data_IF_546132052180
#
_entry.id   IF_546132052180
#
_cell.length_a   1.000
_cell.length_b   1.000
_cell.length_c   1.000
_cell.angle_alpha   90.00
_cell.angle_beta   90.00
_cell.angle_gamma   90.00
#
_symmetry.space_group_name_H-M   'P 1'
#
loop_
_entity.id
_entity.type
_entity.pdbx_description
1 polymer ?
#
# COMPACT_ATOMS: atom_id res chain seq x y z
N UNK A 1 9.29 -19.09 15.82
CA UNK A 1 7.96 -19.80 15.74
C UNK A 1 6.76 -18.32 15.35
N UNK A 2 6.00 -18.87 14.14
CA UNK A 2 5.25 -17.83 13.72
C UNK A 2 3.50 -17.96 14.47
N UNK A 3 3.63 -16.64 14.90
CA UNK A 3 2.02 -16.79 15.40
C UNK A 3 0.95 -17.30 14.54
N UNK A 4 0.04 -18.81 15.13
CA UNK A 4 -0.97 -19.12 14.27
C UNK A 4 -1.77 -18.31 14.90
N UNK A 5 -2.85 -17.23 13.18
CA UNK A 5 -3.94 -17.04 13.76
C UNK A 5 -4.83 -17.75 14.31
N UNK A 6 -5.58 -17.77 15.62
CA UNK A 6 -6.54 -18.16 16.01
C UNK A 6 -7.69 -17.10 16.03
N UNK A 7 -8.30 -17.05 14.56
CA UNK A 7 -9.39 -16.41 14.17
C UNK A 7 -10.52 -17.45 13.84
N UNK A 8 -11.52 -17.85 14.68
CA UNK A 8 -12.82 -18.36 14.11
C UNK A 8 -13.48 -17.76 13.12
N UNK A 9 -12.99 -17.73 11.67
CA UNK A 9 -14.32 -16.83 10.66
C UNK A 9 -15.18 -18.03 10.20
N UNK A 10 -16.48 -16.93 10.42
CA UNK A 10 -17.54 -17.30 10.72
C UNK A 10 -18.14 -16.69 9.05
N UNK A 11 -19.40 -17.57 8.56
CA UNK A 11 -19.92 -16.13 7.71
C UNK A 11 -19.70 -16.57 6.54
N UNK A 12 -19.80 -15.20 5.65
CA UNK A 12 -19.29 -14.85 4.37
C UNK A 12 -17.76 -14.89 3.95
N UNK A 13 -17.27 -14.87 4.99
CA UNK A 13 -15.95 -14.67 4.32
C UNK A 13 -15.06 -15.86 4.47
N UNK A 14 -15.86 -17.46 4.82
CA UNK A 14 -15.36 -18.66 4.72
C UNK A 14 -15.83 -18.56 3.71
N UNK A 15 -17.11 -18.65 2.85
CA UNK A 15 -17.53 -19.25 1.29
C UNK A 15 -16.60 -18.60 0.55
N UNK A 16 -15.83 -16.83 0.82
CA UNK A 16 -15.40 -16.36 -0.14
C UNK A 16 -13.82 -16.59 -0.31
N UNK A 17 -13.23 -17.54 0.98
CA UNK A 17 -12.18 -18.43 0.95
C UNK A 17 -12.09 -19.12 0.06
N UNK A 18 -13.13 -20.10 0.19
CA UNK A 18 -13.20 -21.41 -0.45
C UNK A 18 -13.42 -21.07 -1.95
N UNK A 19 -14.11 -20.23 -2.39
CA UNK A 19 -14.31 -19.73 -3.37
C UNK A 19 -13.17 -19.31 -4.19
N UNK A 20 -12.29 -18.25 -3.53
CA UNK A 20 -10.99 -17.99 -4.35
C UNK A 20 -10.08 -19.28 -4.15
N UNK A 21 -9.90 -20.52 -3.40
CA UNK A 21 -9.09 -21.54 -3.46
C UNK A 21 -9.89 -22.29 -4.26
N UNK A 22 -10.89 -22.60 -4.57
CA UNK A 22 -11.69 -23.93 -6.05
C UNK A 22 -11.31 -22.77 -6.76
N UNK A 23 -11.46 -21.25 -7.15
CA UNK A 23 -11.04 -20.48 -8.24
C UNK A 23 -9.37 -20.03 -8.84
N UNK A 24 -8.62 -20.78 -8.22
CA UNK A 24 -7.26 -20.38 -7.98
C UNK A 24 -6.67 -20.45 -9.57
N UNK A 25 -7.10 -21.87 -10.38
CA UNK A 25 -6.81 -21.84 -11.76
C UNK A 25 -7.08 -20.47 -12.79
N UNK A 26 -8.44 -20.21 -12.40
CA UNK A 26 -8.93 -19.31 -13.58
C UNK A 26 -8.57 -17.65 -12.62
N UNK A 27 -8.18 -17.43 -11.20
CA UNK A 27 -7.74 -16.50 -10.57
C UNK A 27 -6.07 -16.52 -11.61
N UNK A 28 -5.55 -17.28 -11.60
CA UNK A 28 -4.05 -16.77 -11.93
C UNK A 28 -3.94 -16.76 -13.54
N UNK A 29 -5.03 -17.70 -14.08
CA UNK A 29 -5.35 -17.19 -15.53
C UNK A 29 -5.78 -15.39 -16.03
N UNK A 30 -6.32 -15.04 -15.12
CA UNK A 30 -6.96 -14.03 -15.48
C UNK A 30 -6.03 -12.63 -15.05
N UNK A 31 -5.22 -12.96 -14.03
CA UNK A 31 -3.79 -12.22 -13.52
C UNK A 31 -2.99 -12.11 -14.44
N UNK A 32 -2.51 -13.24 -15.33
CA UNK A 32 -1.83 -13.57 -16.43
C UNK A 32 -2.42 -12.85 -18.01
N UNK A 33 -3.71 -12.97 -17.59
CA UNK A 33 -4.52 -11.51 -19.21
C UNK A 33 -4.38 -10.25 -18.88
N UNK A 34 -4.29 -9.88 -17.56
CA UNK A 34 -4.46 -8.71 -17.24
C UNK A 34 -3.04 -8.64 -17.28
N UNK A 35 -1.94 -8.63 -16.73
CA UNK A 35 -0.80 -8.07 -17.07
C UNK A 35 -0.10 -8.28 -18.43
N UNK A 36 -1.06 -8.45 -19.63
CA UNK A 36 -0.37 -8.74 -20.84
C UNK A 36 -0.99 -7.03 -21.48
N UNK A 37 -1.85 -6.91 -20.81
CA UNK A 37 -2.31 -5.87 -21.32
C UNK A 37 -2.27 -4.16 -20.24
N UNK A 38 -2.01 -4.57 -19.10
CA UNK A 38 -1.12 -3.67 -17.97
C UNK A 38 -0.08 -3.98 -17.51
N UNK A 39 0.71 -2.77 -17.03
CA UNK A 39 2.01 -2.55 -16.41
C UNK A 39 1.83 -2.46 -14.79
N UNK A 40 2.28 -3.56 -14.20
CA UNK A 40 2.20 -2.90 -12.87
C UNK A 40 3.48 -2.17 -12.71
N UNK A 41 2.87 -1.57 -11.18
CA UNK A 41 3.82 -0.93 -10.03
C UNK A 41 5.06 -1.09 -9.97
N UNK A 42 6.17 -0.58 -10.17
CA UNK A 42 7.15 -1.29 -9.63
C UNK A 42 7.64 -2.25 -8.70
N UNK A 43 6.67 -1.30 -7.46
CA UNK A 43 6.76 -2.25 -6.34
C UNK A 43 5.67 -1.55 -5.73
N UNK A 44 4.63 -2.22 -4.72
CA UNK A 44 3.64 -1.95 -3.84
C UNK A 44 3.45 -2.43 -2.68
N UNK A 45 2.51 -1.76 -1.56
CA UNK A 45 2.35 -2.37 -0.54
C UNK A 45 0.79 -2.40 -0.49
N UNK A 46 0.21 -3.18 -0.02
CA UNK A 46 -1.75 -2.91 0.28
C UNK A 46 -1.76 -3.65 1.74
N UNK A 47 -2.34 -2.23 2.20
CA UNK A 47 -3.02 -2.36 3.35
C UNK A 47 -4.47 -3.03 3.56
N UNK A 48 -4.34 -4.02 4.07
CA UNK A 48 -6.05 -5.19 4.04
C UNK A 48 -6.54 -5.52 5.11
N UNK A 49 -7.50 -5.51 5.34
CA UNK A 49 -8.58 -5.67 6.58
C UNK A 49 -9.60 -6.73 6.28
N UNK A 50 -9.83 -7.72 7.13
CA UNK A 50 -10.88 -8.88 7.45
C UNK A 50 -10.96 -8.26 8.63
N UNK A 51 -12.84 -8.31 7.84
CA UNK A 51 -13.66 -8.33 9.10
C UNK A 51 -14.47 -10.25 9.35
N UNK A 52 -13.85 -10.72 8.89
CA UNK A 52 -15.05 -11.73 9.05
C UNK A 52 -16.57 -11.97 8.08
N UNK A 53 -16.37 -10.93 7.50
CA UNK A 53 -17.99 -10.93 6.52
C UNK A 53 -17.15 -10.14 5.28
N UNK A 54 -16.03 -10.33 4.88
CA UNK A 54 -15.78 -8.93 4.06
C UNK A 54 -13.81 -8.84 4.09
N UNK A 55 -13.06 -8.87 2.92
CA UNK A 55 -12.16 -8.74 2.75
C UNK A 55 -11.77 -7.84 2.04
N UNK A 56 -11.10 -6.61 2.09
CA UNK A 56 -10.70 -5.36 1.43
C UNK A 56 -9.28 -4.32 1.93
N UNK A 57 -8.89 -4.43 0.41
CA UNK A 57 -7.84 -2.98 0.42
C UNK A 57 -8.28 -2.15 1.08
N UNK A 58 -7.54 -1.27 2.10
CA UNK A 58 -8.05 0.00 2.82
C UNK A 58 -7.04 1.22 2.46
N UNK A 59 -5.31 0.73 2.01
CA UNK A 59 -4.68 2.07 1.67
C UNK A 59 -3.69 0.93 0.30
N UNK A 60 -2.80 1.54 -0.44
CA UNK A 60 -2.32 1.49 -1.28
C UNK A 60 -1.40 2.01 -1.45
N UNK A 61 0.03 2.06 -1.42
CA UNK A 61 1.38 2.92 -1.49
C UNK A 61 2.16 1.75 -2.93
N UNK A 62 2.49 2.83 -3.68
CA UNK A 62 3.42 2.65 -4.50
C UNK A 62 4.95 3.28 -4.46
N UNK A 63 5.27 4.20 -2.98
CA UNK A 63 6.43 3.77 -2.44
C UNK A 63 6.55 3.31 -1.22
N UNK A 64 6.24 1.98 -1.15
CA UNK A 64 6.21 1.25 0.35
C UNK A 64 7.71 1.71 1.31
N UNK A 65 7.38 2.05 2.20
CA UNK A 65 8.56 1.55 3.34
C UNK A 65 8.36 0.38 4.16
N UNK A 66 9.25 -0.33 4.65
CA UNK A 66 8.60 -1.30 5.81
C UNK A 66 9.59 -2.93 5.44
N UNK A 67 10.22 -2.43 4.35
CA UNK A 67 10.83 -3.95 3.84
C UNK A 67 11.65 -4.67 5.05
N UNK A 68 12.60 -4.13 5.86
CA UNK A 68 13.04 -4.70 6.82
C UNK A 68 12.21 -5.17 7.61
N UNK A 69 10.66 -5.41 7.24
CA UNK A 69 9.79 -6.16 8.38
C UNK A 69 9.76 -7.78 7.35
N UNK A 70 10.07 -7.71 6.59
CA UNK A 70 10.05 -8.79 6.04
C UNK A 70 10.89 -9.98 6.20
N UNK A 71 11.20 -11.32 6.13
CA UNK A 71 11.76 -12.33 6.71
C UNK A 71 12.81 -12.70 5.92
N UNK A 72 13.34 -13.42 6.84
CA UNK A 72 14.98 -14.37 5.80
C UNK A 72 14.03 -15.06 4.28
N UNK A 73 13.15 -15.90 4.99
CA UNK A 73 12.57 -16.64 4.40
C UNK A 73 11.91 -16.17 3.04
N UNK A 74 11.54 -14.75 3.06
CA UNK A 74 10.88 -14.22 2.21
C UNK A 74 11.62 -13.19 1.23
N UNK A 75 12.67 -12.92 1.45
CA UNK A 75 14.19 -12.84 0.48
C UNK A 75 14.16 -13.13 -0.46
N UNK A 76 14.35 -14.69 -1.02
CA UNK A 76 14.53 -15.19 -2.27
C UNK A 76 13.66 -14.63 -2.81
N UNK A 77 12.30 -14.92 -2.58
CA UNK A 77 11.16 -14.01 -3.60
C UNK A 77 11.35 -12.79 -4.25
N UNK A 78 11.54 -11.94 -3.37
CA UNK A 78 11.67 -10.40 -3.44
C UNK A 78 12.99 -9.87 -4.19
N UNK A 79 13.82 -10.89 -4.51
CA UNK A 79 15.05 -11.32 -4.97
C UNK A 79 14.35 -11.58 -6.20
N UNK A 80 14.07 -12.63 -6.66
CA UNK A 80 13.40 -13.06 -7.84
C UNK A 80 12.77 -12.21 -8.35
N UNK A 81 11.63 -11.30 -7.92
CA UNK A 81 11.11 -10.43 -8.22
C UNK A 81 11.78 -9.30 -9.03
N UNK A 82 12.50 -8.76 -8.15
CA UNK A 82 13.59 -7.76 -8.36
C UNK A 82 14.16 -8.02 -9.91
N UNK A 83 15.08 -9.49 -9.53
CA UNK A 83 15.70 -9.95 -11.09
C UNK A 83 14.59 -9.39 -12.20
N UNK A 84 13.26 -10.13 -12.44
CA UNK A 84 12.49 -10.14 -13.09
C UNK A 84 11.97 -8.60 -13.40
N UNK A 85 11.84 -7.72 -12.58
CA UNK A 85 11.40 -6.63 -13.05
C UNK A 85 12.46 -5.67 -13.74
N UNK A 86 13.44 -5.90 -13.01
CA UNK A 86 14.95 -5.30 -13.75
C UNK A 86 14.96 -5.36 -15.21
N UNK A 87 15.09 -7.05 -15.32
CA UNK A 87 15.39 -7.73 -16.81
C UNK A 87 14.47 -7.18 -17.76
N UNK A 88 12.93 -6.98 -17.44
CA UNK A 88 11.99 -6.10 -17.91
C UNK A 88 12.12 -4.48 -18.22
N UNK A 89 13.00 -4.02 -17.60
CA UNK A 89 12.91 -2.63 -17.94
C UNK A 89 14.27 -2.33 -18.43
N UNK A 90 15.10 -2.75 -17.73
CA UNK A 90 16.81 -2.63 -18.45
C UNK A 90 17.51 -3.64 -18.01
N UNK A 91 17.47 -5.01 -19.01
CA UNK A 91 18.38 -5.77 -18.92
C UNK A 91 20.20 -6.02 -18.67
N UNK A 92 20.82 -4.99 -19.24
CA UNK A 92 21.72 -4.61 -18.97
C UNK A 92 22.32 -3.76 -18.04
N UNK A 93 21.21 -3.37 -17.01
CA UNK A 93 21.39 -3.13 -15.56
C UNK A 93 22.43 -3.54 -14.76
N UNK A 94 23.78 -2.72 -14.25
CA UNK A 94 24.63 -3.66 -13.59
C UNK A 94 24.31 -2.20 -12.20
N UNK A 95 24.28 -1.00 -12.18
CA UNK A 95 23.94 -0.20 -11.45
C UNK A 95 22.67 0.61 -11.25
N UNK A 96 22.48 0.73 -9.74
CA UNK A 96 20.87 1.10 -9.51
C UNK A 96 21.38 2.25 -8.22
N UNK A 97 20.71 3.02 -8.50
CA UNK A 97 20.53 3.89 -7.35
C UNK A 97 19.46 4.23 -6.46
N UNK A 98 19.31 4.16 -5.11
CA UNK A 98 18.28 4.30 -4.49
C UNK A 98 18.35 5.92 -3.73
N UNK A 99 16.81 6.68 -4.14
CA UNK A 99 16.87 8.10 -3.90
C UNK A 99 15.73 7.88 -2.45
N UNK A 100 15.54 7.53 -0.94
CA UNK A 100 14.79 7.76 -0.20
C UNK A 100 14.38 9.25 0.31
N UNK A 101 13.36 8.87 1.72
CA UNK A 101 13.32 10.16 2.18
C UNK A 101 14.37 10.95 2.94
N UNK A 102 14.34 11.95 2.94
CA UNK A 102 15.35 12.75 3.90
C UNK A 102 15.31 12.74 5.07
N UNK A 103 14.73 12.01 5.59
CA UNK A 103 14.66 11.16 7.25
C UNK A 103 16.34 10.26 7.73
N UNK A 104 16.79 11.17 7.55
CA UNK A 104 18.33 10.74 7.91
C UNK A 104 18.31 10.43 9.77
N UNK A 105 17.43 10.98 10.17
CA UNK A 105 17.49 10.78 11.66
C UNK A 105 16.45 9.13 11.98
N UNK A 106 15.46 8.82 11.15
CA UNK A 106 14.78 8.01 11.27
C UNK A 106 15.57 6.80 11.17
N UNK A 107 15.89 5.84 12.19
CA UNK A 107 17.22 4.64 11.71
C UNK A 107 16.19 3.87 11.28
N UNK A 108 14.92 3.24 11.66
CA UNK A 108 13.71 2.69 11.20
C UNK A 108 13.62 2.24 9.87
N UNK A 109 13.26 3.91 9.36
CA UNK A 109 13.07 3.98 7.86
C UNK A 109 14.27 3.39 7.52
N UNK A 110 15.78 3.94 7.77
CA UNK A 110 17.33 3.70 7.19
C UNK A 110 17.12 2.04 7.03
N UNK A 111 16.71 1.32 8.09
CA UNK A 111 16.69 0.19 7.89
C UNK A 111 15.99 -0.68 6.83
N UNK A 112 14.84 -0.14 6.19
CA UNK A 112 13.90 0.03 5.44
C UNK A 112 14.78 0.26 4.16
N UNK A 113 15.48 1.31 3.91
CA UNK A 113 16.41 1.54 3.13
C UNK A 113 17.35 0.46 2.36
N UNK A 114 18.15 0.38 3.93
CA UNK A 114 19.28 -1.05 3.42
C UNK A 114 18.63 -2.32 3.59
N UNK A 115 17.56 -2.88 3.92
CA UNK A 115 17.06 -3.95 2.99
C UNK A 115 16.50 -3.91 1.57
N UNK A 116 16.55 -2.59 1.17
CA UNK A 116 16.15 -2.22 -0.43
C UNK A 116 17.36 -3.07 -1.08
N UNK A 117 18.66 -2.19 -0.44
CA UNK A 117 19.42 -2.22 -1.03
C UNK A 117 19.93 -3.72 -1.38
N UNK A 118 20.14 -4.25 0.18
CA UNK A 118 20.07 -5.78 0.06
C UNK A 118 19.59 -6.45 -0.92
N UNK A 119 18.26 -6.62 -1.20
CA UNK A 119 17.50 -7.52 -2.09
C UNK A 119 17.96 -6.72 -3.45
N UNK A 120 18.19 -6.00 -3.82
CA UNK A 120 19.01 -5.88 -5.49
C UNK A 120 20.30 -6.04 -5.43
N UNK A 121 21.12 -5.47 -4.44
CA UNK A 121 22.29 -6.70 -4.52
C UNK A 121 22.36 -8.02 -4.94
N UNK A 122 21.59 -8.20 -3.88
CA UNK A 122 21.45 -10.16 -4.46
C UNK A 122 20.88 -10.60 -5.81
N UNK A 123 20.10 -9.71 -5.92
CA UNK A 123 19.57 -9.37 -7.78
C UNK A 123 20.71 -9.58 -8.92
N UNK A 124 22.24 -8.75 -8.48
CA UNK A 124 23.15 -8.89 -9.58
C UNK A 124 23.12 -7.57 -9.71
N UNK A 125 22.69 -5.97 -9.15
CA UNK A 125 23.00 -4.74 -9.02
C UNK A 125 24.29 -4.52 -7.74
N UNK A 126 24.96 -3.61 -9.11
CA UNK A 126 25.44 -2.40 -7.93
C UNK A 126 24.76 -1.76 -7.54
N UNK A 127 23.98 -1.34 -6.22
CA UNK A 127 23.35 -0.72 -5.32
C UNK A 127 23.75 0.53 -4.74
N UNK A 128 23.92 1.58 -4.81
CA UNK A 128 24.25 2.84 -3.94
C UNK A 128 23.03 3.88 -3.54
N UNK A 129 22.99 4.56 -2.58
CA UNK A 129 21.97 5.22 -1.93
C UNK A 129 22.50 6.76 -1.91
N UNK A 130 21.26 7.31 -2.55
CA UNK A 130 22.08 8.87 -2.90
C UNK A 130 20.86 9.57 -2.17
N UNK A 131 20.95 11.19 -1.66
CA UNK A 131 20.37 11.84 -0.78
C UNK A 131 20.45 12.70 -2.00
N UNK A 132 18.94 13.72 -2.02
CA UNK A 132 18.99 14.62 -2.15
C UNK A 132 18.36 16.11 -1.67
N UNK A 133 18.73 15.63 -0.02
CA UNK A 133 18.82 16.50 1.12
C UNK A 133 19.70 17.54 1.30
N UNK A 134 19.95 18.81 1.49
CA UNK A 134 21.30 19.87 1.38
C UNK A 134 21.86 19.56 2.28
N UNK A 135 21.52 18.90 3.35
CA UNK A 135 22.53 18.41 4.56
C UNK A 135 23.34 17.48 4.38
N UNK A 136 23.36 16.78 3.35
CA UNK A 136 23.91 15.49 2.82
C UNK A 136 25.10 16.45 1.91
N UNK A 137 26.27 16.82 2.20
CA UNK A 137 27.25 17.72 1.39
C UNK A 137 28.39 16.75 0.73
N UNK A 138 28.63 15.87 1.56
CA UNK A 138 29.52 14.15 1.06
C UNK A 138 28.84 13.07 1.74
N UNK A 139 30.01 11.76 1.39
CA UNK A 139 29.36 10.59 1.88
C UNK A 139 29.34 10.92 3.17
N UNK A 140 27.93 10.11 3.60
CA UNK A 140 28.11 10.45 5.11
C UNK A 140 27.44 8.74 5.62
N UNK A 141 27.87 7.91 6.41
CA UNK A 141 28.25 6.75 7.14
C UNK A 141 26.70 6.88 8.12
N UNK A 142 26.13 6.33 8.02
CA UNK A 142 25.12 6.18 9.53
C UNK A 142 24.97 4.61 10.10
N UNK A 143 25.03 4.78 11.05
CA UNK A 143 25.03 3.23 11.90
C UNK A 143 23.79 2.73 12.62
N UNK A 144 23.20 2.11 12.23
CA UNK A 144 21.81 1.51 12.52
C UNK A 144 21.46 0.67 13.80
N UNK A 145 20.67 0.91 14.51
CA UNK A 145 20.35 0.00 16.25
C UNK A 145 21.08 -1.56 15.86
N UNK A 146 20.43 -1.97 14.89
CA UNK A 146 20.38 -3.14 14.63
C UNK A 146 22.04 -3.58 13.81
N UNK A 147 22.84 -2.76 13.50
CA UNK A 147 24.37 -3.49 13.61
C UNK A 147 25.07 -3.24 12.03
N UNK A 148 23.19 -2.90 11.36
CA UNK A 148 23.97 -2.52 10.00
C UNK A 148 24.02 -0.87 9.34
N UNK A 149 24.77 -0.50 8.15
CA UNK A 149 25.37 0.56 8.16
C UNK A 149 24.71 1.21 6.74
N UNK A 150 24.44 1.94 6.32
CA UNK A 150 24.30 2.77 5.18
C UNK A 150 24.67 4.26 4.70
N UNK A 151 25.32 4.45 3.96
CA UNK A 151 26.18 5.77 3.20
C UNK A 151 25.20 6.46 2.51
N UNK A 152 25.06 7.31 2.92
CA UNK A 152 24.15 8.91 2.08
C UNK A 152 24.92 9.18 1.51
N UNK A 153 24.68 9.02 0.00
CA UNK A 153 26.04 10.10 -0.66
C UNK A 153 25.37 11.28 -1.72
N UNK A 154 26.17 12.36 -1.77
CA UNK A 154 24.92 13.47 -2.47
C UNK A 154 24.78 12.71 -3.57
N UNK A 155 23.49 13.54 -4.31
CA UNK A 155 23.10 13.32 -5.83
C UNK A 155 23.58 14.15 -6.56
N UNK A 156 24.26 13.43 -7.54
CA UNK A 156 24.57 14.80 -8.91
C UNK A 156 24.04 14.63 -9.56
N UNK A 157 23.28 15.97 -10.32
CA UNK A 157 22.86 15.74 -11.89
C UNK A 157 23.76 17.05 -13.40
N UNK A 158 23.97 15.78 -13.98
CA UNK A 158 24.52 16.13 -14.79
C UNK A 158 23.34 16.49 -16.36
N UNK A 159 23.05 17.10 -16.80
CA UNK A 159 22.36 17.26 -17.83
C UNK A 159 20.84 16.99 -17.55
N UNK A 160 20.41 15.84 -18.38
CA UNK A 160 19.30 15.33 -17.61
C UNK A 160 19.60 13.73 -17.22
N UNK A 161 20.86 13.32 -16.65
CA UNK A 161 20.90 12.27 -16.08
C UNK A 161 20.91 12.63 -14.71
N UNK A 162 20.84 11.11 -13.42
CA UNK A 162 21.28 11.61 -12.34
C UNK A 162 22.11 10.77 -11.87
N UNK A 163 22.85 10.56 -11.24
CA UNK A 163 23.97 9.87 -10.40
C UNK A 163 24.67 10.31 -9.00
N UNK A 164 25.86 9.38 -8.63
CA UNK A 164 26.59 10.10 -7.74
C UNK A 164 27.96 10.19 -8.27
N UNK A 165 28.84 11.17 -7.38
CA UNK A 165 30.20 11.03 -7.89
C UNK A 165 31.01 9.36 -8.17
N UNK A 166 31.33 9.95 -9.52
CA UNK A 166 31.74 8.15 -10.20
C UNK A 166 30.87 7.07 -9.94
N UNK A 167 29.42 7.64 -10.39
CA UNK A 167 28.53 6.17 -10.20
C UNK A 167 27.19 6.70 -11.42
N UNK A 168 27.20 6.13 -12.88
CA UNK A 168 26.09 6.41 -13.37
C UNK A 168 24.86 5.41 -13.76
N UNK A 169 23.52 5.08 -12.77
CA UNK A 169 23.00 4.57 -13.07
C UNK A 169 22.16 4.47 -14.37
N UNK A 170 21.39 2.86 -14.83
CA UNK A 170 20.86 3.54 -15.53
C UNK A 170 18.84 3.64 -15.23
N UNK A 171 18.66 3.02 -13.58
CA UNK A 171 17.72 2.91 -12.99
C UNK A 171 17.74 3.40 -11.80
N UNK A 172 16.94 4.35 -11.31
CA UNK A 172 16.87 5.08 -10.34
C UNK A 172 15.52 4.80 -9.67
N UNK A 173 15.63 4.36 -8.38
CA UNK A 173 14.34 4.09 -7.69
C UNK A 173 14.19 4.75 -6.46
N UNK A 174 13.13 5.62 -6.67
CA UNK A 174 12.34 6.12 -5.74
C UNK A 174 12.16 5.33 -4.60
N UNK A 175 12.42 5.76 -3.14
CA UNK A 175 11.59 5.62 -2.14
C UNK A 175 11.15 6.71 -0.85
N UNK A 176 10.27 7.55 -1.81
CA UNK A 176 10.41 8.81 -1.50
C UNK A 176 9.12 9.47 -2.36
N UNK A 177 8.30 9.47 -1.27
CA UNK A 177 6.36 9.42 -1.29
C UNK A 177 6.08 10.41 -2.48
N UNK A 178 6.85 11.21 -2.47
CA UNK A 178 6.53 12.86 -3.48
C UNK A 178 5.30 13.65 -2.57
N UNK A 179 5.37 13.44 -1.53
CA UNK A 179 4.30 14.16 -0.73
C UNK A 179 4.06 16.02 -0.86
N UNK A 180 5.42 16.26 -0.85
CA UNK A 180 5.51 17.94 -1.38
C UNK A 180 5.51 18.09 -2.51
N UNK A 181 5.73 17.47 -3.25
CA UNK A 181 6.13 17.65 -4.73
C UNK A 181 7.12 16.71 -5.12
N UNK A 182 7.12 16.76 -6.48
CA UNK A 182 8.77 16.73 -7.11
C UNK A 182 9.97 17.17 -7.15
N UNK A 183 11.06 17.19 -6.52
CA UNK A 183 11.68 18.10 -6.26
C UNK A 183 12.33 18.23 -7.98
N UNK A 184 12.78 19.46 -7.89
CA UNK A 184 12.87 19.77 -9.58
C UNK A 184 14.87 19.11 -9.81
N UNK A 185 15.60 18.69 -9.19
CA UNK A 185 16.30 18.09 -9.36
C UNK A 185 15.78 15.92 -9.77
N UNK A 186 14.86 16.13 -9.86
CA UNK A 186 13.92 14.65 -10.55
C UNK A 186 13.42 15.10 -11.86
N UNK A 187 13.33 16.18 -11.81
CA UNK A 187 12.45 16.44 -13.13
C UNK A 187 13.23 16.23 -14.52
N UNK A 188 12.67 15.95 -15.70
CA UNK A 188 13.40 16.01 -16.91
C UNK A 188 14.56 14.89 -17.07
N UNK A 189 14.30 13.90 -16.76
CA UNK A 189 15.21 12.41 -16.25
C UNK A 189 14.36 11.31 -17.32
N UNK A 190 15.25 11.88 -18.65
CA UNK A 190 14.59 10.95 -20.20
C UNK A 190 15.58 10.08 -20.60
N UNK A 191 16.61 10.45 -20.02
CA UNK A 191 18.33 9.50 -20.37
C UNK A 191 17.89 8.44 -19.54
N UNK A 192 16.92 7.72 -18.14
CA UNK A 192 17.20 6.63 -17.14
C UNK A 192 16.06 6.31 -16.53
N UNK A 193 15.52 4.87 -16.34
CA UNK A 193 14.57 4.65 -15.78
C UNK A 193 14.55 5.13 -13.99
N UNK A 194 13.60 6.08 -14.19
CA UNK A 194 12.82 6.70 -12.65
C UNK A 194 11.69 5.57 -12.47
N UNK A 195 11.43 5.21 -10.98
CA UNK A 195 10.72 4.08 -10.72
C UNK A 195 10.51 3.97 -9.31
N UNK A 196 9.29 4.41 -8.93
CA UNK A 196 8.02 4.60 -9.64
C UNK A 196 8.00 5.97 -10.55
N UNK A 197 7.73 6.21 -11.29
CA UNK A 197 7.34 7.64 -12.22
C UNK A 197 6.92 8.84 -11.25
N UNK A 198 7.56 10.13 -11.35
CA UNK A 198 7.11 11.26 -10.43
C UNK A 198 5.49 11.21 -10.59
N UNK A 199 4.54 10.79 -11.48
CA UNK A 199 3.42 10.97 -11.62
C UNK A 199 2.68 10.15 -10.63
N UNK A 200 3.48 8.46 -9.73
CA UNK A 200 3.19 7.87 -8.46
C UNK A 200 3.14 8.57 -6.82
N UNK A 201 3.55 9.90 -6.98
CA UNK A 201 4.06 11.00 -6.19
C UNK A 201 2.52 11.08 -5.09
N UNK A 202 2.27 11.11 -3.90
CA UNK A 202 1.14 11.61 -3.37
C UNK A 202 0.66 13.44 -3.93
N UNK A 203 1.46 14.35 -4.42
CA UNK A 203 1.34 15.67 -4.63
C UNK A 203 0.07 15.24 -6.21
N UNK A 204 0.35 14.16 -6.73
CA UNK A 204 -0.60 13.74 -7.89
C UNK A 204 -1.71 13.07 -7.52
N UNK A 205 -1.57 11.73 -6.92
CA UNK A 205 -2.52 10.70 -6.83
C UNK A 205 -2.98 11.37 -5.75
N UNK A 206 -4.65 10.40 -5.85
CA UNK A 206 -5.78 10.38 -5.28
C UNK A 206 -6.26 9.21 -4.40
N UNK A 207 -6.39 8.96 -3.31
CA UNK A 207 -6.94 7.85 -3.14
C UNK A 207 -8.27 8.00 -3.77
N UNK A 208 -9.23 8.65 -4.19
CA UNK A 208 -10.66 8.37 -4.55
C UNK A 208 -10.25 7.99 -5.77
N UNK A 209 -9.74 8.25 -6.82
CA UNK A 209 -9.01 8.09 -8.14
C UNK A 209 -8.63 6.42 -8.41
N UNK A 210 -7.51 6.47 -6.75
CA UNK A 210 -7.20 4.43 -6.68
C UNK A 210 -8.95 4.02 -6.45
N UNK A 211 -9.78 4.20 -5.86
CA UNK A 211 -10.74 3.22 -5.11
C UNK A 211 -11.78 3.35 -6.54
N UNK A 212 -11.55 4.45 -7.05
CA UNK A 212 -12.52 4.66 -8.17
C UNK A 212 -12.09 3.40 -9.03
N UNK A 213 -10.58 3.13 -9.65
CA UNK A 213 -10.22 2.30 -10.50
C UNK A 213 -10.27 0.76 -9.42
N UNK A 214 -10.26 0.58 -8.28
CA UNK A 214 -10.46 -0.48 -7.54
C UNK A 214 -11.73 -0.99 -7.82
N UNK A 215 -12.73 -0.34 -7.80
CA UNK A 215 -14.10 -0.96 -7.68
C UNK A 215 -14.31 -0.99 -9.32
N UNK A 216 -14.08 -0.56 -10.78
CA UNK A 216 -13.99 -1.52 -11.66
C UNK A 216 -13.69 -2.64 -11.38
N UNK A 217 -12.05 -3.32 -11.26
CA UNK A 217 -11.55 -4.01 -10.89
C UNK A 217 -12.24 -5.17 -10.14
N UNK A 218 -12.85 -4.64 -9.40
CA UNK A 218 -13.31 -5.61 -7.94
C UNK A 218 -14.74 -6.27 -8.44
N UNK A 219 -15.21 -5.37 -9.28
CA UNK A 219 -16.67 -5.88 -10.01
C UNK A 219 -16.39 -6.73 -11.61
N UNK A 220 -15.65 -7.07 -12.35
CA UNK A 220 -14.82 -7.76 -13.16
C UNK A 220 -14.41 -8.74 -12.46
N UNK A 221 -13.43 -8.58 -11.76
CA UNK A 221 -13.23 -9.84 -10.12
C UNK A 221 -14.23 -11.07 -9.94
N UNK A 222 -15.59 -9.57 -9.28
CA UNK A 222 -16.58 -10.48 -9.18
C UNK A 222 -17.42 -11.47 -9.89
N UNK A 223 -17.66 -10.35 -10.83
CA UNK A 223 -18.07 -11.17 -12.17
C UNK A 223 -17.71 -12.45 -12.71
N UNK A 224 -16.41 -12.82 -12.89
CA UNK A 224 -15.55 -13.83 -13.03
C UNK A 224 -15.56 -14.94 -11.99
N UNK A 225 -15.39 -15.03 -10.43
CA UNK A 225 -15.73 -15.73 -9.50
C UNK A 225 -17.31 -15.91 -9.22
N UNK A 226 -18.46 -15.00 -9.54
CA UNK A 226 -19.89 -15.11 -9.31
C UNK A 226 -19.82 -14.68 -8.35
N UNK A 227 -19.07 -13.60 -7.24
CA UNK A 227 -19.30 -12.63 -5.87
C UNK A 227 -20.15 -11.45 -5.84
N UNK A 228 -20.68 -11.37 -4.83
CA UNK A 228 -20.81 -9.54 -4.65
C UNK A 228 -19.45 -9.14 -4.50
N UNK A 229 -19.06 -8.19 -5.47
CA UNK A 229 -17.91 -7.24 -5.30
C UNK A 229 -17.87 -6.54 -4.28
N UNK A 230 -18.86 -6.72 -3.48
CA UNK A 230 -19.02 -5.59 -2.18
C UNK A 230 -17.78 -6.47 -0.77
N UNK A 231 -17.97 -8.00 -1.09
CA UNK A 231 -16.95 -8.66 -0.05
C UNK A 231 -15.90 -8.46 -0.47
N UNK A 232 -14.97 -7.34 -1.43
CA UNK A 232 -13.66 -7.18 -2.04
C UNK A 232 -13.32 -6.12 -2.12
N UNK A 233 -14.08 -5.21 -1.79
CA UNK A 233 -14.42 -3.24 -2.12
C UNK A 233 -15.16 -2.86 -1.09
N UNK A 234 -14.50 -1.69 -0.29
CA UNK A 234 -14.92 -0.91 -0.03
C UNK A 234 -15.62 0.32 -0.66
N UNK A 235 -16.48 0.57 0.19
CA UNK A 235 -17.70 1.85 -0.26
C UNK A 235 -16.35 2.73 -0.20
N UNK A 236 -16.71 4.23 -1.16
CA UNK A 236 -16.28 5.54 -1.01
C UNK A 236 -17.02 6.03 -1.31
N UNK A 237 -16.76 7.64 -1.06
CA UNK A 237 -17.39 8.75 -1.59
C UNK A 237 -15.90 9.70 -1.54
N UNK A 238 -16.16 11.12 -2.23
CA UNK A 238 -14.97 12.06 -2.30
C UNK A 238 -16.16 12.97 -1.71
N UNK A 239 -15.25 14.64 -1.22
CA UNK A 239 -15.91 15.79 -0.62
C UNK A 239 -14.74 16.72 -0.60
N UNK A 240 -14.68 17.26 -1.32
CA UNK A 240 -13.50 18.18 -1.46
C UNK A 240 -14.31 19.64 -0.72
N UNK A 241 -13.32 21.00 -1.14
CA UNK A 241 -13.75 22.19 -0.35
C UNK A 241 -13.94 22.64 1.04
N UNK A 242 -13.44 20.92 2.17
CA UNK A 242 -13.67 20.96 3.49
C UNK A 242 -12.22 21.25 4.04
N UNK A 243 -12.46 22.71 4.84
CA UNK A 243 -11.84 22.91 5.50
C UNK A 243 -11.64 22.92 7.38
N UNK A 244 -10.70 21.79 7.96
CA UNK A 244 -11.16 21.72 9.43
C UNK A 244 -11.02 22.66 10.01
N UNK A 245 -10.02 23.94 10.07
CA UNK A 245 -9.37 25.22 10.30
C UNK A 245 -10.63 25.86 10.77
N UNK A 246 -10.59 26.24 9.42
CA UNK A 246 -12.55 27.49 9.56
C UNK A 246 -13.38 26.58 9.74
N UNK A 247 -13.98 25.48 9.87
CA UNK A 247 -15.25 24.96 9.76
C UNK A 247 -15.71 24.87 8.56
N UNK A 248 -15.27 24.99 7.10
CA UNK A 248 -15.97 25.45 6.14
C UNK A 248 -16.21 23.79 5.42
N UNK A 249 -17.23 23.77 5.02
CA UNK A 249 -17.66 22.60 4.12
C UNK A 249 -18.21 21.24 4.99
N UNK A 250 -18.14 21.40 6.02
CA UNK A 250 -19.00 20.25 7.08
C UNK A 250 -20.41 20.06 7.12
N UNK A 251 -20.41 20.44 6.49
CA UNK A 251 -22.40 20.29 6.07
C UNK A 251 -22.48 19.42 4.74
N UNK A 252 -21.69 20.00 3.80
CA UNK A 252 -21.55 18.78 2.64
C UNK A 252 -20.59 17.44 3.24
N UNK A 253 -19.56 17.60 4.04
CA UNK A 253 -19.11 16.86 4.73
C UNK A 253 -20.21 15.59 5.50
N UNK A 254 -20.49 16.05 6.62
CA UNK A 254 -22.00 15.34 7.41
C UNK A 254 -22.80 14.48 6.15
N UNK A 255 -23.73 15.59 5.35
CA UNK A 255 -24.02 14.77 4.19
C UNK A 255 -23.78 13.57 3.65
N UNK A 256 -22.83 13.83 3.17
CA UNK A 256 -21.60 12.71 2.13
C UNK A 256 -21.32 11.57 3.21
N UNK A 257 -20.68 11.59 4.97
CA UNK A 257 -20.97 11.24 5.47
C UNK A 257 -22.24 9.88 6.09
N UNK A 258 -23.28 10.81 6.00
CA UNK A 258 -24.61 9.50 5.86
C UNK A 258 -25.34 8.93 5.33
N UNK A 259 -24.61 9.62 3.75
CA UNK A 259 -25.28 9.04 2.31
C UNK A 259 -24.58 7.42 2.04
N UNK A 260 -22.98 7.89 2.61
CA UNK A 260 -21.88 6.14 2.85
C UNK A 260 -22.66 5.60 3.79
N UNK A 261 -22.77 5.88 5.06
CA UNK A 261 -23.10 5.24 5.95
C UNK A 261 -24.42 4.33 5.91
N UNK A 262 -25.73 5.48 4.98
CA UNK A 262 -26.56 4.61 4.92
C UNK A 262 -26.71 3.24 3.79
N UNK A 263 -25.74 3.65 2.83
CA UNK A 263 -25.21 2.66 1.77
C UNK A 263 -24.54 1.15 2.60
N UNK A 264 -23.75 1.11 3.70
CA UNK A 264 -23.27 0.53 4.23
C UNK A 264 -24.29 -0.36 5.28
N UNK A 265 -25.02 0.45 6.24
CA UNK A 265 -26.13 -0.33 6.47
C UNK A 265 -27.19 -1.01 5.70
N UNK A 266 -27.24 -0.74 4.28
CA UNK A 266 -28.51 -1.75 3.30
C UNK A 266 -27.38 -3.26 3.34
N UNK A 267 -26.56 -2.79 3.14
CA UNK A 267 -25.63 -3.94 3.02
C UNK A 267 -24.97 -4.78 4.39
N UNK A 268 -24.98 -4.50 5.38
CA UNK A 268 -24.88 -4.73 6.48
C UNK A 268 -26.23 -6.09 6.88
N UNK A 269 -27.67 -5.21 6.45
CA UNK A 269 -28.99 -5.96 6.28
C UNK A 269 -29.30 -7.19 5.61
N UNK A 270 -28.39 -6.89 4.39
CA UNK A 270 -28.31 -7.97 3.29
C UNK A 270 -28.13 -8.74 3.69
N UNK A 271 -26.57 -8.90 4.04
CA UNK A 271 -25.56 -10.12 4.59
C UNK A 271 -26.43 -10.28 5.84
N UNK A 272 -27.36 -9.70 6.90
CA UNK A 272 -27.58 -10.47 8.23
C UNK A 272 -26.09 -9.94 9.29
N UNK A 273 -25.59 -8.57 9.06
CA UNK A 273 -24.36 -8.02 9.86
C UNK A 273 -25.36 -7.69 10.92
N UNK A 274 -24.59 -7.58 12.30
CA UNK A 274 -24.99 -7.23 13.75
C UNK A 274 -24.10 -5.92 13.91
N UNK A 275 -22.94 -6.13 13.41
CA UNK A 275 -21.84 -4.94 13.69
C UNK A 275 -22.78 -3.80 13.49
N UNK A 276 -21.82 -2.98 14.13
CA UNK A 276 -22.03 -1.34 13.59
C UNK A 276 -21.58 -0.89 12.86
N UNK A 277 -21.70 -0.05 11.49
CA UNK A 277 -20.88 -0.01 10.39
C UNK A 277 -20.52 1.80 10.36
N UNK A 278 -18.96 2.09 10.62
CA UNK A 278 -18.79 3.30 10.49
C UNK A 278 -17.94 3.76 9.47
N UNK A 279 -17.21 4.78 9.14
CA UNK A 279 -16.21 5.64 7.98
C UNK A 279 -15.31 5.55 8.44
N UNK A 280 -14.34 5.94 7.66
CA UNK A 280 -13.08 6.51 7.86
C UNK A 280 -13.42 7.88 6.85
N UNK A 281 -12.86 8.98 7.47
CA UNK A 281 -12.50 10.48 6.98
C UNK A 281 -11.19 10.17 6.72
N UNK A 282 -10.81 10.51 5.60
CA UNK A 282 -9.20 10.84 5.81
C UNK A 282 -8.62 11.72 4.23
N UNK A 283 -7.30 12.44 4.28
CA UNK A 283 -6.78 13.03 3.46
C UNK A 283 -7.03 12.16 2.00
N UNK A 284 -7.45 12.65 1.14
CA UNK A 284 -7.50 12.18 -0.43
C UNK A 284 -6.07 12.53 -1.11
N UNK A 285 -4.81 13.17 -0.30
CA UNK A 285 -4.01 12.47 -0.66
C UNK A 285 -2.97 12.06 0.50
N UNK A 286 -1.90 11.93 0.47
CA UNK A 286 -0.83 11.52 1.74
C UNK A 286 -0.58 9.76 1.92
N UNK A 287 0.47 10.41 2.96
CA UNK A 287 0.74 8.79 3.77
C UNK A 287 0.56 8.84 5.38
N UNK A 288 1.58 7.70 5.98
CA UNK A 288 1.31 7.92 7.54
C UNK A 288 0.21 7.80 8.31
N UNK A 289 -1.06 7.66 7.83
CA UNK A 289 -1.99 7.75 8.90
C UNK A 289 -1.93 9.04 9.44
N UNK A 290 -1.97 10.41 8.73
CA UNK A 290 -2.27 11.89 9.08
C UNK A 290 -3.51 11.66 8.85
N UNK A 291 -4.25 12.94 9.59
CA UNK A 291 -5.56 13.55 8.87
C UNK A 291 -6.66 12.28 8.70
N UNK A 292 -6.75 11.36 9.48
CA UNK A 292 -7.64 10.26 9.62
C UNK A 292 -8.68 10.21 10.75
N UNK A 293 -10.00 9.81 10.68
CA UNK A 293 -10.88 10.06 11.84
C UNK A 293 -12.48 8.75 11.24
N UNK A 294 -12.24 8.27 12.50
CA UNK A 294 -13.40 7.52 12.11
C UNK A 294 -14.69 8.04 12.58
N UNK A 295 -15.97 8.25 12.03
CA UNK A 295 -17.00 8.59 12.34
C UNK A 295 -17.89 7.08 12.25
N UNK A 296 -18.90 7.46 13.79
CA UNK A 296 -19.69 6.05 13.78
C UNK A 296 -21.16 6.90 13.09
N UNK A 297 -21.25 8.01 13.50
CA UNK A 297 -22.59 9.25 13.35
C UNK A 297 -22.22 10.19 12.77
N UNK A 298 -23.25 10.39 11.54
CA UNK A 298 -22.55 12.19 10.89
C UNK A 298 -22.84 13.45 12.09
N UNK A 299 -23.52 12.67 13.26
CA UNK A 299 -23.57 13.91 14.00
C UNK A 299 -22.16 14.17 14.90
N UNK A 300 -21.43 13.35 14.61
CA UNK A 300 -20.19 13.33 15.47
C UNK A 300 -19.11 14.49 15.05
N UNK A 301 -19.62 15.21 13.92
CA UNK A 301 -18.99 15.56 12.91
C UNK A 301 -19.42 17.39 13.26
N UNK A 302 -20.52 17.12 14.16
CA UNK A 302 -20.95 19.21 14.86
C UNK A 302 -20.28 19.08 16.26
N UNK A 303 -19.91 18.13 16.90
CA UNK A 303 -19.06 18.13 17.85
C UNK A 303 -17.33 17.93 18.24
N UNK A 304 -16.82 18.25 16.38
CA UNK A 304 -15.15 18.17 16.68
C UNK A 304 -14.46 18.48 17.24
N UNK A 305 -13.45 18.24 18.20
CA UNK A 305 -12.84 19.23 19.21
C UNK A 305 -11.44 19.61 18.37
N UNK A 306 -11.38 20.67 19.02
CA UNK A 306 -10.11 21.29 18.02
C UNK A 306 -8.80 20.79 17.90
N UNK A 307 -8.35 19.86 18.59
CA UNK A 307 -7.24 18.64 18.21
C UNK A 307 -7.47 17.73 17.02
N UNK A 308 -8.32 17.33 17.14
CA UNK A 308 -9.26 16.36 15.80
C UNK A 308 -8.99 17.17 15.05
N UNK A 309 -9.75 18.43 15.17
CA UNK A 309 -9.57 19.47 13.57
C UNK A 309 -8.39 19.77 13.25
N UNK A 310 -7.26 20.12 14.28
CA UNK A 310 -5.96 20.27 13.87
C UNK A 310 -5.00 19.03 13.13
N UNK A 311 -5.48 17.97 13.84
CA UNK A 311 -4.96 16.55 13.14
C UNK A 311 -5.78 16.29 11.59
N UNK A 312 -6.71 16.86 11.55
CA UNK A 312 -7.47 16.92 10.12
C UNK A 312 -7.00 17.81 8.89
N UNK A 313 -6.69 18.98 9.53
CA UNK A 313 -6.28 20.11 8.12
C UNK A 313 -4.47 20.25 7.80
N UNK A 314 -3.92 19.82 8.31
CA UNK A 314 -2.71 19.22 7.46
C UNK A 314 -2.55 18.17 7.72
N UNK A 315 -1.15 17.29 6.71
CA UNK A 315 -0.58 16.22 6.70
C UNK A 315 0.82 15.81 6.54
N UNK A 316 1.84 15.60 5.98
CA UNK A 316 3.06 15.39 5.69
C UNK A 316 3.34 16.63 5.65
N UNK A 317 4.57 17.06 5.68
CA UNK A 317 5.38 18.42 5.32
C UNK A 317 4.43 19.67 5.42
N UNK A 318 3.24 19.61 6.08
CA UNK A 318 2.32 20.63 6.46
C UNK A 318 1.89 21.12 5.79
N UNK A 319 1.30 20.51 4.60
CA UNK A 319 0.50 20.24 3.53
C UNK A 319 -1.01 20.51 3.82
N UNK A 320 -1.59 21.60 3.30
CA UNK A 320 -3.27 21.64 3.67
C UNK A 320 -3.86 20.36 3.28
N UNK A 321 -5.25 20.00 4.12
CA UNK A 321 -6.25 18.94 3.50
C UNK A 321 -7.37 20.50 3.68
N UNK A 322 -8.04 19.88 1.80
CA UNK A 322 -9.05 20.29 1.74
C UNK A 322 -10.22 19.77 0.80
N UNK A 323 -9.23 18.23 0.31
CA UNK A 323 -10.05 17.32 -0.30
C UNK A 323 -9.88 15.76 0.48
N UNK A 324 -11.31 15.07 0.76
CA UNK A 324 -11.18 14.01 1.86
C UNK A 324 -11.75 12.92 0.85
N UNK A 325 -11.49 11.66 1.21
CA UNK A 325 -11.85 10.36 0.99
C UNK A 325 -12.62 10.15 2.16
N UNK A 326 -14.02 10.08 2.11
CA UNK A 326 -15.08 9.17 3.06
C UNK A 326 -15.10 7.97 2.72
N UNK A 327 -14.69 6.46 3.06
CA UNK A 327 -14.68 5.38 3.03
C UNK A 327 -15.26 4.31 3.94
N UNK A 328 -15.63 3.46 3.21
CA UNK A 328 -16.58 2.55 4.19
C UNK A 328 -15.02 1.95 5.05
N UNK A 329 -15.97 2.12 6.60
CA UNK A 329 -14.59 1.27 7.43
C UNK A 329 -14.98 -0.31 7.57
N UNK A 330 -14.12 -0.87 7.25
CA UNK A 330 -13.19 -2.11 7.32
C UNK A 330 -12.86 -2.47 8.85
N UNK A 331 -13.78 -3.54 9.47
CA UNK A 331 -13.51 -4.36 10.82
C UNK A 331 -11.76 -4.70 10.38
N UNK A 332 -11.67 -4.94 11.70
CA UNK A 332 -10.22 -5.99 11.66
C UNK A 332 -10.17 -6.67 12.41
N UNK A 333 -10.69 -8.33 12.10
CA UNK A 333 -10.96 -9.49 13.52
C UNK A 333 -9.65 -10.42 13.32
N UNK A 334 -8.40 -9.69 12.78
CA UNK A 334 -7.44 -10.56 12.96
C UNK A 334 -6.53 -10.43 14.15
N UNK A 335 -6.09 -11.09 14.97
CA UNK A 335 -5.37 -11.06 16.22
C UNK A 335 -4.16 -11.77 16.23
N UNK A 336 -2.95 -11.13 17.12
CA UNK A 336 -1.48 -11.66 17.15
C UNK A 336 -1.73 -11.81 18.20
N UNK A 337 -1.42 -12.43 19.09
CA UNK A 337 -1.75 -12.74 20.45
C UNK A 337 -2.53 -11.98 20.74
N UNK A 338 -2.92 -11.36 21.89
CA UNK A 338 -4.01 -10.42 22.20
C UNK A 338 -4.31 -8.70 21.03
N UNK A 339 -3.54 -9.01 20.59
CA UNK A 339 -3.53 -7.56 19.93
C UNK A 339 -4.42 -7.88 18.52
N UNK A 340 -4.87 -6.37 17.99
CA UNK A 340 -6.04 -6.72 16.68
C UNK A 340 -4.56 -6.07 16.13
N UNK A 341 -4.75 -6.83 14.82
CA UNK A 341 -3.79 -6.96 13.44
C UNK A 341 -4.78 -6.94 12.67
N UNK A 342 -4.12 -6.14 11.64
CA UNK A 342 -4.35 -6.15 10.25
C UNK A 342 -3.04 -6.65 9.11
N UNK A 343 -3.17 -7.10 7.95
CA UNK A 343 -2.17 -7.88 7.13
C UNK A 343 -1.44 -6.58 5.92
N UNK A 344 -0.34 -6.23 5.73
CA UNK A 344 0.20 -5.61 4.89
C UNK A 344 0.83 -6.42 3.40
N UNK A 345 0.52 -6.51 2.85
CA UNK A 345 1.25 -7.24 1.49
C UNK A 345 2.28 -6.73 0.59
N UNK A 346 3.39 -7.40 0.32
CA UNK A 346 4.43 -6.39 0.01
C UNK A 346 4.19 -7.45 -1.42
N UNK A 347 4.36 -6.28 -2.82
CA UNK A 347 4.57 -6.90 -4.07
C UNK A 347 6.07 -6.36 -5.30
N UNK A 348 6.49 -6.92 -5.77
CA UNK A 348 7.48 -6.18 -6.79
C UNK A 348 6.94 -7.02 -8.12
N UNK A 349 7.05 -6.16 -9.06
CA UNK A 349 6.19 -6.12 -10.44
C UNK A 349 5.09 -6.88 -10.11
N UNK A 350 4.68 -8.05 -10.76
CA UNK A 350 3.34 -8.46 -10.34
C UNK A 350 3.46 -10.03 -9.34
N UNK A 351 4.58 -9.74 -8.53
CA UNK A 351 4.76 -10.96 -7.66
C UNK A 351 4.40 -10.61 -5.97
N UNK A 352 3.95 -11.24 -5.67
CA UNK A 352 3.56 -11.10 -3.94
C UNK A 352 4.95 -11.38 -3.75
N UNK A 353 5.64 -11.04 -2.72
CA UNK A 353 6.59 -11.20 -2.33
C UNK A 353 6.93 -11.50 -0.52
N UNK A 354 5.76 -10.69 0.04
CA UNK A 354 5.94 -11.59 1.66
C UNK A 354 4.99 -10.71 2.04
N UNK A 355 4.71 -9.98 3.38
CA UNK A 355 4.44 -9.42 4.06
C UNK A 355 3.83 -9.45 5.54
N UNK A 356 3.56 -8.67 6.19
CA UNK A 356 3.16 -8.80 7.46
C UNK A 356 2.08 -8.42 8.37
N UNK A 357 2.09 -8.83 9.40
CA UNK A 357 1.06 -7.98 10.70
C UNK A 357 1.74 -6.81 11.37
N UNK A 358 0.73 -5.81 10.87
CA UNK A 358 0.67 -4.56 11.93
C UNK A 358 -0.41 -4.72 12.79
N UNK A 359 0.05 -4.83 14.05
CA UNK A 359 -0.66 -4.95 15.13
C UNK A 359 -0.78 -3.75 15.88
N UNK A 360 -1.52 -3.53 17.05
CA UNK A 360 -1.41 -2.10 17.97
C UNK A 360 -2.25 -3.27 19.37
N UNK A 361 -1.55 -3.19 20.13
CA UNK A 361 -1.77 -3.20 21.46
C UNK A 361 -3.50 -2.55 22.05
N UNK A 362 -3.24 -1.47 21.56
CA UNK A 362 -4.25 -0.29 22.74
C UNK A 362 -5.10 0.12 21.83
N UNK A 363 -5.43 -0.51 20.17
CA UNK A 363 -5.97 0.20 19.08
C UNK A 363 -7.18 -0.92 19.76
N UNK A 364 -8.58 -0.13 18.85
CA UNK A 364 -9.99 -1.07 18.53
C UNK A 364 -10.06 -1.59 17.03
N UNK A 365 -10.63 -2.93 17.23
CA UNK A 365 -10.87 -3.76 15.46
C UNK A 365 -11.34 -2.26 14.48
N UNK A 366 -12.02 -1.41 14.68
CA UNK A 366 -12.42 0.08 14.27
C UNK A 366 -11.56 0.95 14.03
N UNK A 367 -10.38 0.96 14.70
CA UNK A 367 -9.12 2.21 14.84
C UNK A 367 -8.16 1.74 13.18
N UNK A 368 -7.43 3.05 13.38
CA UNK A 368 -6.33 2.89 12.58
C UNK A 368 -5.22 2.09 13.25
N UNK A 369 -4.98 1.57 13.07
CA UNK A 369 -3.20 1.05 13.64
C UNK A 369 -1.77 1.01 12.91
N UNK A 370 -1.85 2.26 11.76
CA UNK A 370 -0.81 2.88 11.88
C UNK A 370 -0.71 3.77 12.30
N UNK A 371 -0.35 3.77 13.62
CA UNK A 371 -0.17 4.87 14.64
C UNK A 371 1.49 4.77 15.61
N UNK A 372 1.36 5.46 16.14
CA UNK A 372 2.61 5.63 17.46
C UNK A 372 1.91 4.61 18.50
N UNK A 373 3.19 3.57 18.62
CA UNK A 373 2.56 2.40 19.19
C UNK A 373 2.55 1.00 18.63
N UNK A 374 2.57 0.70 17.04
CA UNK A 374 2.14 -0.70 16.08
C UNK A 374 3.46 -0.66 16.11
N UNK A 375 3.59 -2.65 15.89
CA UNK A 375 4.23 -3.23 15.81
C UNK A 375 4.21 -4.22 15.03
N UNK A 376 5.44 -4.64 14.31
CA UNK A 376 4.72 -5.82 13.37
C UNK A 376 5.72 -7.04 13.69
N UNK A 377 4.78 -8.08 13.05
CA UNK A 377 4.58 -9.36 12.94
C UNK A 377 4.89 -10.32 12.08
N UNK A 378 5.92 -10.92 11.26
CA UNK A 378 5.56 -11.32 10.08
C UNK A 378 4.76 -12.50 9.90
N UNK A 379 3.69 -12.52 8.53
CA UNK A 379 3.32 -13.31 7.91
C UNK A 379 3.80 -14.36 7.85
N UNK A 380 2.80 -15.83 8.55
CA UNK A 380 3.67 -17.17 8.40
C UNK A 380 3.13 -17.62 7.00
N UNK A 381 4.60 -17.96 6.95
CA UNK A 381 5.15 -19.01 5.30
C UNK A 381 5.72 -20.19 6.24
N UNK A 382 5.47 -21.00 6.78
CA UNK A 382 6.02 -21.97 6.45
C UNK A 382 6.04 -23.37 5.51
N UNK A 383 5.59 -22.89 4.79
CA UNK A 383 5.27 -23.59 3.25
C UNK A 383 4.72 -22.29 2.15
N UNK A 384 5.01 -22.79 0.74
CA UNK A 384 5.14 -22.13 -0.37
C UNK A 384 3.10 -21.74 -0.57
N UNK A 385 3.42 -20.78 -0.03
CA UNK A 385 2.13 -19.90 -0.25
C UNK A 385 0.94 -19.40 -1.24
N UNK A 386 1.74 -19.91 -2.52
CA UNK A 386 1.36 -19.55 -3.92
C UNK A 386 0.72 -20.71 -4.30
N UNK A 387 0.95 -22.03 -3.95
CA UNK A 387 0.15 -23.24 -4.39
C UNK A 387 -0.25 -24.05 -3.42
N UNK A 388 -1.51 -24.41 -3.06
CA UNK A 388 -2.43 -24.96 -2.44
C UNK A 388 -1.40 -26.30 -2.39
N UNK A 389 -1.56 -27.00 -1.33
CA UNK A 389 -0.32 -28.27 -1.60
C UNK A 389 -1.71 -29.56 -2.04
N UNK A 390 -1.10 -30.05 -2.73
CA UNK A 390 -1.44 -31.25 -3.68
C UNK A 390 -2.36 -32.32 -3.14
N UNK A 391 -3.79 -32.70 -3.30
CA UNK A 391 -4.04 -33.80 -2.40
C UNK A 391 -4.55 -32.87 -0.64
N UNK A 392 -4.47 -31.92 -0.36
CA UNK A 392 -5.24 -31.63 0.99
C UNK A 392 -6.35 -30.48 0.39
N UNK A 393 -7.72 -30.60 1.11
CA UNK A 393 -8.73 -30.74 0.46
C UNK A 393 -9.19 -29.09 0.99
N UNK A 394 -9.36 -28.10 0.51
CA UNK A 394 -9.64 -26.89 1.19
C UNK A 394 -10.46 -26.74 2.76
N UNK A 395 -10.19 -26.39 3.59
CA UNK A 395 -10.79 -26.00 4.74
C UNK A 395 -10.45 -27.25 5.98
N UNK A 396 -9.43 -28.16 5.04
CA UNK A 396 -8.94 -29.20 6.38
C UNK A 396 -7.69 -28.65 6.95
N UNK A 397 -6.94 -28.16 6.58
CA UNK A 397 -5.85 -27.00 7.43
C UNK A 397 -6.25 -25.62 7.11
N UNK A 398 -5.09 -25.25 8.30
CA UNK A 398 -5.77 -23.97 8.69
C UNK A 398 -5.19 -23.30 7.25
N UNK A 399 -6.56 -22.13 6.91
CA UNK A 399 -6.59 -21.89 5.93
C UNK A 399 -5.42 -20.86 5.18
N UNK A 400 -5.25 -21.28 4.52
CA UNK A 400 -3.99 -19.97 3.48
C UNK A 400 -4.48 -19.06 3.35
N UNK A 401 -5.33 -18.20 4.17
CA UNK A 401 -5.35 -16.77 4.26
C UNK A 401 -4.62 -15.73 3.47
N UNK A 402 -3.03 -16.35 3.26
CA UNK A 402 -2.20 -15.18 2.54
C UNK A 402 -2.50 -15.22 0.93
N UNK A 403 -2.96 -16.48 0.41
CA UNK A 403 -3.32 -16.64 -1.00
C UNK A 403 -4.24 -15.78 -1.12
N UNK A 404 -5.46 -15.60 -0.43
CA UNK A 404 -6.39 -14.55 -0.82
C UNK A 404 -6.22 -13.27 -0.06
N UNK A 405 -5.21 -12.45 0.44
CA UNK A 405 -4.50 -11.69 0.84
C UNK A 405 -3.74 -10.83 -0.53
N UNK A 406 -2.87 -12.26 -0.87
CA UNK A 406 -2.45 -12.30 -2.13
C UNK A 406 -3.32 -11.64 -3.41
N UNK A 407 -4.08 -12.40 -3.23
CA UNK A 407 -5.38 -11.84 -4.16
C UNK A 407 -6.03 -10.57 -4.27
N UNK A 408 -6.13 -10.16 -3.36
CA UNK A 408 -6.97 -8.89 -3.35
C UNK A 408 -5.60 -7.47 -2.78
N UNK A 409 -4.34 -7.91 -2.71
CA UNK A 409 -3.09 -6.81 -2.97
C UNK A 409 -3.12 -6.70 -4.20
N UNK A 410 -3.09 -7.91 -5.33
CA UNK A 410 -2.62 -8.19 -6.43
C UNK A 410 -4.16 -6.90 -7.56
N UNK A 411 -4.97 -7.46 -6.96
CA UNK A 411 -6.55 -6.56 -7.60
C UNK A 411 -5.91 -5.00 -7.45
N UNK A 412 -5.27 -4.68 -6.28
CA UNK A 412 -5.22 -3.11 -5.60
C UNK A 412 -4.07 -2.27 -6.51
N UNK A 413 -3.07 -3.89 -6.53
CA UNK A 413 -1.65 -3.19 -7.51
C UNK A 413 -2.38 -3.01 -9.55
N UNK A 414 -3.40 -3.93 -9.74
CA UNK A 414 -4.14 -3.36 -11.40
C UNK A 414 -4.74 -2.46 -10.68
N UNK A 415 -5.51 -1.85 -10.23
CA UNK A 415 -5.85 -0.71 -10.21
C UNK A 415 -5.00 0.43 -10.23
N UNK A 416 -4.05 0.27 -9.37
CA UNK A 416 -2.91 1.53 -9.23
C UNK A 416 -2.23 1.76 -10.63
N UNK A 417 -2.22 0.23 -11.79
CA UNK A 417 -1.50 0.14 -13.08
C UNK A 417 -2.66 1.46 -13.68
N UNK A 418 -3.79 1.14 -13.36
CA UNK A 418 -4.80 1.97 -14.64
C UNK A 418 -4.42 3.67 -13.99
N UNK A 419 -4.55 3.63 -12.53
CA UNK A 419 -4.08 5.24 -12.36
C UNK A 419 -2.68 6.15 -13.57
N UNK A 420 -1.37 5.07 -13.29
CA UNK A 420 -0.37 5.46 -13.74
C UNK A 420 -0.67 5.07 -15.58
N UNK A 421 -1.31 4.41 -15.90
CA UNK A 421 -1.66 4.27 -17.28
C UNK A 421 -2.56 5.79 -17.65
N UNK A 422 -3.33 6.20 -16.93
CA UNK A 422 -4.15 7.38 -17.43
C UNK A 422 -3.63 8.73 -16.81
N UNK A 423 -2.38 8.78 -16.59
CA UNK A 423 -1.58 9.68 -16.11
C UNK A 423 -0.40 10.00 -16.86
N UNK A 424 0.02 8.65 -17.79
CA UNK A 424 1.20 8.67 -18.63
C UNK A 424 0.93 9.48 -19.83
N UNK A 425 1.97 11.02 -19.75
CA UNK A 425 2.14 11.61 -20.73
C UNK A 425 2.55 11.16 -22.03
N UNK A 426 2.94 10.29 -21.97
CA UNK A 426 3.38 9.54 -23.15
C UNK A 426 2.34 8.76 -23.99
N UNK A 427 1.22 8.48 -23.21
CA UNK A 427 0.58 7.70 -23.78
C UNK A 427 -0.54 7.91 -24.86
N UNK A 428 -0.49 10.05 -24.90
CA UNK A 428 -1.47 10.55 -26.04
C UNK A 428 -0.66 10.48 -27.43
N UNK A 429 0.60 9.98 -27.59
CA UNK A 429 1.62 9.73 -28.44
C UNK A 429 1.09 9.03 -29.61
N UNK A 430 0.02 7.80 -29.33
CA UNK A 430 -0.11 6.75 -30.11
C UNK A 430 -1.45 6.37 -30.70
N UNK A 431 -2.49 7.81 -30.71
CA UNK A 431 -3.32 7.75 -31.64
C UNK A 431 -3.37 8.36 -32.97
#
# INVERSE_FOLDING_TARGET
MVPHLITALTGPINELEQRVLDSMPAIERWFRLEWMEHTPPFYTSVDIRNAGFKLAPVDTNLFPGGWNNLTKEMLPLAVQAAMAAIEKICPEARNLLIIPENHTRNTFYLSNVVQLQRIFNMAGLNVRVGSISPEIKKPTLIELPNGDTVTLEPVVRTKRRLGLKDFDPCTILLNNDLSAGAPGILEDIHEQYLLPPLRAGWSVRRKSTHFKNYEEVAKRFGKMLGIDPWLINPMYSQCDEVDFAEDKGMDKLQTTVDALLTKVRRKYKEYGINEKPFVIVKANNGTYGMGIMTVRDAKELDAVNRKTKNKMAVIKDGQPVNDLIIQEGVLTQERVHEAVAEPVVYMMDRYVVGGFYRMHAERGVDENLNAPGASFVPLAFEHSTHMPQPGVRPGVSAPNRFYMYGVVGRLAMLAASYELEATNPDAEVYD
#
